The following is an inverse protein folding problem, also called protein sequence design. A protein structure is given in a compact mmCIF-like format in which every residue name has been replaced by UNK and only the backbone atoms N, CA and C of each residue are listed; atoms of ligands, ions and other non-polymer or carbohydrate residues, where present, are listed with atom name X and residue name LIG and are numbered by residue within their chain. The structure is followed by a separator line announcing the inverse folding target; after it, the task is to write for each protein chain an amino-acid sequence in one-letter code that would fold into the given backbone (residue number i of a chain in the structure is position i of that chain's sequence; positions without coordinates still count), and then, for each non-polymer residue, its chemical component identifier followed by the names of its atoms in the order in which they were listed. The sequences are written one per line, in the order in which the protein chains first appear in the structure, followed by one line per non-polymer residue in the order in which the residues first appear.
data_IF_568424077374
#
_entry.id   IF_568424077374
#
_cell.length_a   1.000
_cell.length_b   1.000
_cell.length_c   1.000
_cell.angle_alpha   90.00
_cell.angle_beta   90.00
_cell.angle_gamma   90.00
#
_symmetry.space_group_name_H-M   'P 1'
#
loop_
_entity.id
_entity.type
_entity.pdbx_description
1 polymer ?
#
# COMPACT_ATOMS: atom_id res chain seq x y z
N UNK A 1 -16.81 13.86 17.93
CA UNK A 1 -17.89 13.35 16.55
C UNK A 1 -17.46 12.85 15.90
N UNK A 2 -17.55 11.58 15.24
CA UNK A 2 -16.45 11.08 13.76
C UNK A 2 -17.77 11.19 12.82
N UNK A 3 -17.04 12.20 12.16
CA UNK A 3 -17.21 12.80 10.75
C UNK A 3 -17.13 11.64 9.67
N UNK A 4 -18.50 11.14 9.15
CA UNK A 4 -18.32 9.72 8.11
C UNK A 4 -16.99 10.45 7.36
N UNK A 5 -16.25 9.30 6.91
CA UNK A 5 -14.81 9.54 5.74
C UNK A 5 -15.71 10.26 4.72
N UNK A 6 -15.28 11.30 3.57
CA UNK A 6 -15.86 11.23 2.17
C UNK A 6 -15.38 9.86 1.56
N UNK A 7 -16.85 9.75 1.26
CA UNK A 7 -16.70 8.86 0.33
C UNK A 7 -15.56 8.32 -1.08
N UNK A 8 -15.34 9.54 -1.29
CA UNK A 8 -14.08 10.30 -2.48
C UNK A 8 -13.07 9.33 -1.97
N UNK A 9 -12.70 10.04 -0.33
CA UNK A 9 -11.26 9.81 -0.01
C UNK A 9 -11.13 8.00 0.12
N UNK A 10 -11.87 6.94 0.29
CA UNK A 10 -12.01 5.96 0.09
C UNK A 10 -11.79 5.22 -0.92
N UNK A 11 -12.48 6.04 -2.05
CA UNK A 11 -12.14 5.48 -3.06
C UNK A 11 -11.05 5.57 -4.25
N UNK A 12 -10.63 6.68 -3.63
CA UNK A 12 -8.72 7.14 -4.32
C UNK A 12 -8.20 6.12 -3.31
N UNK A 13 -8.30 5.93 -2.13
CA UNK A 13 -7.18 5.54 -1.64
C UNK A 13 -7.23 3.68 -1.81
N UNK A 14 -8.80 3.27 -2.35
CA UNK A 14 -8.97 1.53 -2.79
C UNK A 14 -8.21 2.07 -4.09
N UNK A 15 -8.05 2.91 -5.44
CA UNK A 15 -7.61 2.99 -6.44
C UNK A 15 -6.50 2.69 -6.17
N UNK A 16 -5.57 3.93 -5.61
CA UNK A 16 -4.36 3.53 -5.02
C UNK A 16 -3.27 2.56 -4.95
N UNK A 17 -4.24 1.88 -3.86
CA UNK A 17 -3.77 0.42 -3.77
C UNK A 17 -3.76 -0.78 -4.89
N UNK A 18 -5.02 -0.70 -5.46
CA UNK A 18 -4.90 -1.55 -6.73
C UNK A 18 -4.58 -0.81 -7.76
N UNK A 19 -3.98 0.34 -8.07
CA UNK A 19 -2.78 0.81 -9.18
C UNK A 19 -1.29 -0.21 -8.51
N UNK A 20 -1.63 0.35 -7.18
CA UNK A 20 0.09 0.25 -6.60
C UNK A 20 0.23 -1.86 -6.97
N UNK A 21 -0.72 -2.42 -6.89
CA UNK A 21 -0.84 -4.18 -6.96
C UNK A 21 0.05 -4.14 -7.96
N UNK A 22 -1.25 -3.79 -8.94
CA UNK A 22 -0.81 -4.05 -10.49
C UNK A 22 -0.14 -3.41 -10.96
N UNK A 23 0.90 -2.10 -10.93
CA UNK A 23 1.86 -2.01 -11.47
C UNK A 23 3.54 -2.57 -10.84
N UNK A 24 2.92 -2.96 -9.41
CA UNK A 24 4.33 -4.07 -8.58
C UNK A 24 4.36 -4.86 -9.12
N UNK A 25 3.37 -5.36 -9.16
CA UNK A 25 3.68 -6.96 -9.80
C UNK A 25 3.37 -7.03 -11.39
N UNK A 26 3.59 -6.14 -12.26
CA UNK A 26 4.00 -5.73 -13.61
C UNK A 26 5.08 -5.45 -14.24
N UNK A 27 6.13 -5.32 -12.23
CA UNK A 27 7.46 -4.19 -12.24
C UNK A 27 8.36 -5.98 -12.49
N UNK A 28 7.14 -7.18 -12.19
CA UNK A 28 8.23 -8.38 -12.28
C UNK A 28 7.66 -9.38 -13.70
N UNK A 29 7.97 -9.79 -14.38
CA UNK A 29 8.19 -10.77 -15.58
C UNK A 29 6.70 -12.06 -15.30
N UNK A 30 6.07 -11.28 -13.94
CA UNK A 30 4.35 -12.41 -13.95
C UNK A 30 3.56 -12.21 -15.46
N UNK A 31 2.93 -11.21 -15.67
CA UNK A 31 2.02 -10.87 -16.52
C UNK A 31 2.65 -11.00 -18.40
N UNK A 32 3.66 -11.17 -18.36
CA UNK A 32 4.18 -11.79 -19.71
C UNK A 32 4.67 -13.37 -19.57
N UNK A 33 4.68 -13.76 -18.36
CA UNK A 33 4.93 -15.51 -17.64
C UNK A 33 3.61 -15.91 -17.95
N UNK A 34 2.37 -15.30 -17.60
CA UNK A 34 1.43 -16.15 -17.47
C UNK A 34 0.03 -15.38 -18.89
N UNK A 35 1.06 -15.33 -20.27
CA UNK A 35 0.14 -14.52 -21.26
C UNK A 35 -1.18 -13.32 -20.90
N UNK A 36 -1.01 -12.73 -19.50
CA UNK A 36 -1.61 -11.47 -19.17
C UNK A 36 -1.71 -10.24 -20.64
N UNK A 37 -0.43 -10.43 -20.79
CA UNK A 37 -0.03 -9.21 -21.80
C UNK A 37 -0.30 -9.59 -23.06
N UNK A 38 -1.20 -10.76 -23.55
CA UNK A 38 -1.08 -11.52 -24.60
C UNK A 38 -2.33 -11.36 -24.61
N UNK A 39 -3.24 -10.75 -23.68
CA UNK A 39 -4.85 -10.75 -23.89
C UNK A 39 -4.58 -8.87 -24.60
N UNK A 40 -5.69 -8.86 -26.04
CA UNK A 40 -5.87 -7.69 -26.71
C UNK A 40 -5.51 -6.47 -25.60
N UNK A 41 -5.27 -5.34 -26.20
CA UNK A 41 -5.36 -4.14 -24.91
C UNK A 41 -4.52 -4.02 -23.75
N UNK A 42 -4.26 -5.22 -23.77
CA UNK A 42 -2.87 -5.25 -21.72
C UNK A 42 -1.83 -5.43 -22.15
N UNK A 43 -0.80 -5.41 -23.52
CA UNK A 43 0.67 -5.45 -23.58
C UNK A 43 1.20 -4.55 -22.92
N UNK A 44 0.83 -3.38 -22.84
CA UNK A 44 1.31 -2.00 -21.53
C UNK A 44 1.28 -2.81 -20.27
N UNK A 45 0.94 -4.16 -19.68
CA UNK A 45 1.10 -4.42 -18.61
C UNK A 45 2.83 -5.14 -18.19
N UNK A 46 3.00 -5.92 -19.12
CA UNK A 46 4.35 -6.32 -19.64
C UNK A 46 5.63 -5.17 -19.45
N UNK A 47 4.96 -4.01 -20.15
CA UNK A 47 6.31 -2.44 -19.99
C UNK A 47 6.57 -2.03 -18.72
N UNK A 48 7.84 -2.27 -18.47
CA UNK A 48 8.38 -1.88 -17.02
C UNK A 48 8.06 -0.41 -17.03
N UNK A 49 8.79 0.50 -18.14
CA UNK A 49 8.26 1.91 -18.02
C UNK A 49 7.61 2.43 -17.08
N UNK A 50 6.11 1.90 -18.60
CA UNK A 50 5.04 2.02 -18.08
C UNK A 50 3.86 1.76 -16.52
N UNK A 51 4.65 0.29 -16.24
CA UNK A 51 4.61 0.06 -15.15
C UNK A 51 5.00 0.95 -13.53
N UNK A 52 6.47 1.16 -14.10
CA UNK A 52 6.97 2.05 -13.34
C UNK A 52 6.34 3.21 -12.48
N UNK A 53 6.01 4.18 -14.23
CA UNK A 53 5.52 5.54 -14.05
C UNK A 53 4.25 5.28 -13.40
N UNK A 54 2.90 4.10 -13.57
CA UNK A 54 2.03 4.20 -12.57
C UNK A 54 2.22 3.39 -11.28
N UNK A 55 3.30 2.83 -11.00
CA UNK A 55 3.82 2.69 -9.63
C UNK A 55 4.17 4.32 -8.99
N UNK A 56 4.76 4.56 -9.21
CA UNK A 56 5.48 6.06 -8.99
C UNK A 56 4.16 7.18 -8.62
N UNK A 57 3.20 7.43 -9.61
CA UNK A 57 2.15 8.34 -9.32
C UNK A 57 1.26 7.93 -8.33
N UNK A 58 0.88 6.12 -8.20
CA UNK A 58 -0.22 5.72 -7.19
C UNK A 58 0.24 5.70 -5.75
N UNK A 59 2.19 5.65 -5.78
CA UNK A 59 2.84 5.15 -4.83
C UNK A 59 2.66 6.82 -3.81
N UNK A 60 2.68 8.18 -4.79
CA UNK A 60 2.32 9.66 -4.67
C UNK A 60 1.51 9.56 -3.96
N UNK A 61 -0.05 9.38 -4.63
CA UNK A 61 -1.50 9.48 -4.29
C UNK A 61 -1.30 8.81 -2.74
N UNK A 62 -0.54 7.61 -2.58
CA UNK A 62 -1.16 6.83 -1.84
C UNK A 62 -0.57 7.36 -0.33
N UNK A 63 1.13 8.16 -0.30
CA UNK A 63 1.51 8.36 0.24
C UNK A 63 1.24 9.60 0.92
N UNK A 64 0.27 10.66 0.05
CA UNK A 64 -0.37 11.42 0.06
C UNK A 64 -1.67 11.43 0.95
N UNK A 65 -2.32 10.20 0.73
CA UNK A 65 -3.69 9.55 1.85
C UNK A 65 -2.88 9.57 3.17
N UNK A 66 -1.74 8.96 2.88
CA UNK A 66 -1.46 8.51 4.57
C UNK A 66 -0.58 9.57 5.25
N UNK A 67 0.31 10.59 4.72
CA UNK A 67 0.28 11.65 5.40
C UNK A 67 -0.73 12.52 6.36
N UNK A 68 -1.87 12.49 5.79
CA UNK A 68 -3.15 13.11 5.64
C UNK A 68 -3.40 12.79 6.92
N UNK A 69 -4.10 11.00 7.13
CA UNK A 69 -4.65 10.60 8.14
C UNK A 69 -3.28 10.45 9.33
N UNK A 70 -1.97 10.37 9.20
CA UNK A 70 -1.28 10.69 10.00
C UNK A 70 -1.20 11.68 10.68
N UNK A 71 -1.38 13.12 10.46
CA UNK A 71 -1.56 14.36 10.43
C UNK A 71 -2.66 14.80 11.21
N UNK A 72 -4.28 14.17 10.96
CA UNK A 72 -4.96 14.14 11.73
C UNK A 72 -4.97 13.31 12.66
N UNK A 73 -4.66 12.26 12.77
CA UNK A 73 -4.45 11.36 14.47
C UNK A 73 -3.42 11.73 15.17
N UNK A 74 -2.14 12.60 14.30
CA UNK A 74 -1.71 13.32 15.58
C UNK A 74 -2.26 14.68 16.39
N UNK A 75 -2.79 15.40 14.99
CA UNK A 75 -3.76 16.56 15.58
C UNK A 75 -4.92 16.13 16.72
N UNK A 76 -5.62 15.42 16.53
CA UNK A 76 -6.74 14.70 17.27
C UNK A 76 -6.09 14.35 18.37
N UNK A 77 -4.96 13.87 18.34
CA UNK A 77 -3.92 13.15 20.05
C UNK A 77 -3.70 14.53 20.86
N UNK A 78 -3.41 15.74 20.31
CA UNK A 78 -2.84 16.77 20.27
C UNK A 78 -3.84 17.89 21.04
N UNK A 79 -4.99 17.64 20.53
CA UNK A 79 -5.98 18.41 21.16
C UNK A 79 -7.13 17.74 22.25
N UNK A 80 -5.92 16.83 22.81
CA UNK A 80 -6.89 15.84 23.54
C UNK A 80 -8.31 15.05 23.15
N UNK A 81 -9.22 15.25 22.47
CA UNK A 81 -10.22 15.04 21.05
C UNK A 81 -9.98 13.03 21.21
N UNK A 82 -8.85 12.50 21.65
CA UNK A 82 -9.33 10.81 21.61
C UNK A 82 -8.40 10.16 22.62
N UNK A 83 -9.59 10.02 23.17
CA UNK A 83 -9.07 9.29 24.91
C UNK A 83 -8.91 8.44 24.75
N UNK A 84 -8.84 7.02 23.72
CA UNK A 84 -8.27 5.62 23.90
C UNK A 84 -8.80 4.94 22.72
N UNK A 85 -7.45 4.90 21.69
CA UNK A 85 -7.13 4.35 20.80
C UNK A 85 -7.19 2.98 20.50
N UNK A 86 -8.32 2.39 20.91
CA UNK A 86 -8.32 0.94 21.05
C UNK A 86 -7.72 0.25 19.70
N UNK A 87 -6.57 0.19 19.74
CA UNK A 87 -5.90 -0.13 18.40
C UNK A 87 -6.08 -2.02 18.78
N UNK A 88 -6.10 -2.66 18.19
CA UNK A 88 -5.98 -4.08 18.04
C UNK A 88 -4.88 -4.49 17.38
N UNK A 89 -4.18 -6.03 17.87
CA UNK A 89 -3.00 -5.97 17.79
C UNK A 89 -3.15 -6.01 15.70
N UNK A 90 -3.69 -6.34 15.16
CA UNK A 90 -3.79 -6.45 14.11
C UNK A 90 -3.54 -5.18 12.98
N UNK A 91 -4.57 -4.03 13.77
CA UNK A 91 -4.11 -2.49 13.44
C UNK A 91 -2.79 -2.15 13.71
N UNK A 92 -2.09 -2.40 14.43
CA UNK A 92 -0.56 -2.16 14.73
C UNK A 92 0.29 -3.04 13.56
N UNK A 93 0.11 -4.21 13.38
CA UNK A 93 0.95 -5.09 12.60
C UNK A 93 0.75 -4.38 11.00
N UNK A 94 -0.97 -3.61 10.66
CA UNK A 94 -1.10 -3.17 9.33
C UNK A 94 -0.11 -1.67 9.40
N UNK A 95 -0.18 -1.09 10.46
CA UNK A 95 0.36 -0.13 10.65
C UNK A 95 1.99 -0.09 10.41
N UNK A 96 2.60 -0.87 11.35
CA UNK A 96 4.56 -1.53 10.38
C UNK A 96 3.85 -2.07 9.36
N UNK A 97 3.76 -2.56 8.62
CA UNK A 97 3.54 -3.10 7.14
C UNK A 97 4.03 -1.66 6.20
N UNK A 98 3.00 -0.82 6.31
CA UNK A 98 2.52 0.16 6.03
C UNK A 98 3.88 1.00 5.91
N UNK A 99 4.34 1.30 6.76
CA UNK A 99 5.58 1.85 7.59
C UNK A 99 6.52 1.36 6.95
N UNK A 100 6.79 0.10 7.03
CA UNK A 100 8.32 -0.63 6.58
C UNK A 100 7.66 -0.58 4.66
N UNK A 101 6.66 -0.72 4.22
CA UNK A 101 6.63 -0.72 3.22
C UNK A 101 6.92 1.00 1.80
N UNK A 102 6.56 1.90 3.05
CA UNK A 102 6.98 3.33 2.98
C UNK A 102 8.45 3.35 3.07
N UNK A 103 9.09 3.01 3.82
CA UNK A 103 10.64 3.33 4.08
C UNK A 103 11.60 2.57 2.80
N UNK A 104 11.05 1.10 2.70
CA UNK A 104 11.78 0.26 1.58
C UNK A 104 11.43 0.12 0.59
N UNK A 105 9.95 1.48 -0.15
CA UNK A 105 9.80 2.02 -1.43
C UNK A 105 10.87 3.50 -1.56
N UNK A 106 10.85 4.28 -0.09
CA UNK A 106 11.99 5.43 -0.30
C UNK A 106 13.27 4.85 -0.78
N UNK A 107 13.93 3.78 -0.09
CA UNK A 107 15.23 2.98 -0.47
C UNK A 107 15.27 3.14 -1.93
N UNK A 108 14.34 2.12 -2.53
CA UNK A 108 14.21 1.86 -3.87
C UNK A 108 14.27 3.13 -5.36
N UNK A 109 13.95 3.91 -4.56
CA UNK A 109 13.50 5.15 -5.20
C UNK A 109 15.06 6.10 -5.21
N UNK A 110 15.36 5.82 -3.97
CA UNK A 110 17.06 6.53 -3.48
C UNK A 110 18.06 5.83 -4.37
N UNK A 111 18.07 4.44 -4.21
CA UNK A 111 19.53 3.38 -4.88
C UNK A 111 18.94 4.20 -6.66
N UNK A 112 18.06 4.23 -6.94
CA UNK A 112 18.30 4.93 -8.95
C UNK A 112 18.77 6.33 -8.35
N UNK A 113 18.59 7.11 -7.66
CA UNK A 113 19.53 8.37 -8.01
C UNK A 113 20.91 8.15 -8.65
N UNK A 114 21.52 9.35 -9.04
CA UNK A 114 23.03 8.88 -9.77
C UNK A 114 23.99 8.74 -8.48
N UNK A 115 23.61 9.77 -7.36
CA UNK A 115 24.00 9.22 -5.90
C UNK A 115 23.77 8.24 -5.22
N UNK A 116 22.92 7.07 -5.73
CA UNK A 116 22.62 6.02 -4.79
C UNK A 116 23.52 4.90 -4.66
N UNK A 117 24.41 5.05 -3.96
CA UNK A 117 25.48 3.70 -2.92
C UNK A 117 24.89 3.00 -2.99
N UNK A 118 24.37 2.01 -3.33
CA UNK A 118 23.41 0.58 -2.22
C UNK A 118 24.14 -0.12 -3.15
N UNK A 119 24.82 -1.04 -1.84
CA UNK A 119 25.30 -2.74 -2.79
C UNK A 119 23.91 -3.49 -3.33
N UNK A 120 24.68 -3.95 -4.29
CA UNK A 120 23.44 -5.10 -5.30
C UNK A 120 23.01 -6.21 -4.31
N UNK A 121 23.78 -6.65 -3.59
CA UNK A 121 23.08 -7.72 -2.63
C UNK A 121 21.70 -6.79 -1.08
N UNK A 122 21.98 -5.19 -0.72
CA UNK A 122 21.30 -4.62 -0.10
C UNK A 122 20.40 -4.37 -1.06
N UNK A 123 20.55 -4.15 -2.16
CA UNK A 123 19.11 -3.71 -3.39
C UNK A 123 19.02 -4.58 -3.40
N UNK A 124 18.76 -6.20 -3.90
CA UNK A 124 18.07 -7.37 -3.60
C UNK A 124 17.38 -7.27 -2.28
N UNK A 125 17.79 -7.28 -1.34
CA UNK A 125 16.84 -7.54 0.21
C UNK A 125 16.19 -6.77 0.02
N UNK A 126 16.18 -5.24 -0.38
CA UNK A 126 15.39 -4.09 -0.06
C UNK A 126 14.05 -4.51 -1.18
N UNK A 127 14.14 -4.96 -2.52
CA UNK A 127 13.04 -5.67 -3.36
C UNK A 127 12.43 -6.76 -2.85
N UNK A 128 13.39 -7.52 -2.49
CA UNK A 128 12.62 -8.59 -1.68
C UNK A 128 11.33 -8.08 -0.38
N UNK A 129 12.22 -7.59 0.32
CA UNK A 129 11.17 -7.10 1.24
C UNK A 129 10.17 -6.21 1.02
N UNK A 130 10.10 -5.48 0.46
CA UNK A 130 9.21 -4.57 -0.27
C UNK A 130 8.30 -5.72 -0.66
N UNK A 131 8.18 -6.42 -1.53
CA UNK A 131 7.35 -7.26 -1.92
C UNK A 131 7.00 -8.04 -0.60
N UNK A 132 7.41 -8.92 0.26
CA UNK A 132 6.61 -9.28 1.46
C UNK A 132 6.17 -8.46 2.25
N UNK A 133 6.65 -7.09 2.65
CA UNK A 133 5.61 -6.08 2.95
C UNK A 133 4.11 -6.14 2.45
N UNK A 134 4.73 -5.64 1.42
CA UNK A 134 3.26 -5.74 0.22
C UNK A 134 1.99 -6.70 0.51
N UNK A 135 3.13 -8.00 0.19
CA UNK A 135 2.05 -9.02 0.46
C UNK A 135 1.10 -9.28 2.26
N UNK A 136 2.15 -9.37 3.09
CA UNK A 136 1.83 -9.00 4.33
C UNK A 136 0.87 -7.87 4.42
N UNK A 137 0.76 -6.50 4.54
CA UNK A 137 -0.09 -6.06 4.66
C UNK A 137 -1.68 -6.03 3.91
N UNK A 138 -1.15 -6.67 2.48
CA UNK A 138 -2.65 -7.46 1.88
C UNK A 138 -3.66 -8.18 2.75
N UNK A 139 -2.89 -9.43 2.66
CA UNK A 139 -2.86 -10.16 3.87
C UNK A 139 -3.76 -9.57 4.96
N UNK A 140 -3.38 -8.76 5.54
CA UNK A 140 -3.94 -8.38 7.18
C UNK A 140 -4.48 -7.61 6.98
N UNK A 141 -5.04 -6.85 5.41
CA UNK A 141 -6.07 -6.43 5.19
C UNK A 141 -7.25 -7.13 5.10
N UNK A 142 -7.18 -8.17 4.35
CA UNK A 142 -8.30 -9.25 3.93
C UNK A 142 -8.62 -9.70 5.33
N UNK A 143 -7.76 -10.05 6.24
CA UNK A 143 -8.09 -11.00 7.36
C UNK A 143 -9.30 -9.45 8.33
N UNK A 144 -8.74 -8.19 8.16
CA UNK A 144 -9.90 -7.39 9.18
C UNK A 144 -10.84 -7.21 8.62
N UNK A 145 -10.82 -7.45 6.94
CA UNK A 145 -12.53 -7.54 6.29
C UNK A 145 -13.38 -8.50 6.95
N UNK A 146 -12.64 -9.78 6.69
CA UNK A 146 -13.38 -11.16 6.78
C UNK A 146 -13.75 -10.90 8.64
N UNK A 147 -12.41 -10.48 9.34
CA UNK A 147 -12.98 -10.24 10.79
C UNK A 147 -14.28 -9.25 11.37
N UNK A 148 -14.45 -8.42 10.45
CA UNK A 148 -15.38 -7.17 10.64
C UNK A 148 -16.49 -7.49 10.01
N UNK A 149 -16.57 -8.76 8.87
CA UNK A 149 -17.90 -9.20 8.59
C UNK A 149 -18.54 -10.27 9.28
N UNK A 150 -17.77 -10.89 9.71
CA UNK A 150 -18.49 -12.03 10.94
C UNK A 150 -18.85 -10.98 11.80
N UNK A 151 -18.37 -10.41 12.25
CA UNK A 151 -18.60 -9.71 13.85
C UNK A 151 -20.33 -8.99 13.19
N UNK A 152 -19.95 -8.20 12.05
CA UNK A 152 -21.44 -7.99 11.28
C UNK A 152 -22.56 -8.91 11.20
N UNK A 153 -22.03 -10.46 10.50
CA UNK A 153 -22.88 -11.48 9.96
C UNK A 153 -23.91 -11.93 11.84
N UNK A 154 -22.87 -11.67 12.70
CA UNK A 154 -23.37 -12.52 14.26
C UNK A 154 -24.59 -11.65 14.63
N UNK A 155 -24.87 -10.27 14.45
CA UNK A 155 -25.47 -9.17 15.29
C UNK A 155 -26.22 -8.76 14.20
N UNK A 156 -26.54 -9.99 13.57
CA UNK A 156 -28.05 -9.56 12.17
C UNK A 156 -28.86 -10.66 13.42
N UNK A 157 -30.04 -10.41 13.21
CA UNK A 157 -30.99 -11.19 13.77
C UNK A 157 -31.74 -12.18 13.10
#
# INVERSE_FOLDING_TARGET
MNKPRPWIERRLFALAVLALAISGLGQMPIFKRYYIADIPGLAWTADFYVTHIIHYLAAAVFLALVALRAGEALASRRLGRISHLRMTRLHWAQLAAIAGLVLTGFIRVWKNLPTGGVSKGTGMAVDIGHLVLAMAWGGLALASWIIRRRSAGRLAP
#
